data_IF_266969945822
#
_entry.id   IF_266969945822
#
_cell.length_a   1.000
_cell.length_b   1.000
_cell.length_c   1.000
_cell.angle_alpha   90.00
_cell.angle_beta   90.00
_cell.angle_gamma   90.00
#
_symmetry.space_group_name_H-M   'P 1'
#
loop_
_entity.id
_entity.type
_entity.pdbx_description
1 polymer ?
#
# COMPACT_ATOMS: atom_id res chain seq x y z
N UNK A 1 -22.68 -3.92 -27.07
CA UNK A 1 -21.84 -3.83 -28.46
C UNK A 1 -22.16 -2.62 -28.52
N UNK A 2 -22.69 -1.50 -28.17
CA UNK A 2 -22.53 0.31 -27.94
C UNK A 2 -21.24 0.73 -27.25
N UNK A 3 -20.62 -0.25 -26.57
CA UNK A 3 -19.49 0.53 -26.03
C UNK A 3 -18.06 1.02 -27.23
N UNK A 4 -17.91 -0.52 -27.75
CA UNK A 4 -16.79 -0.59 -28.63
C UNK A 4 -16.59 0.36 -29.88
N UNK A 5 -17.74 0.30 -30.30
CA UNK A 5 -17.46 2.04 -31.08
C UNK A 5 -17.11 3.00 -31.03
N UNK A 6 -17.78 3.41 -29.51
CA UNK A 6 -17.24 4.96 -28.50
C UNK A 6 -15.57 4.77 -28.59
N UNK A 7 -15.23 3.85 -28.23
CA UNK A 7 -13.66 4.01 -27.96
C UNK A 7 -12.95 3.89 -29.12
N UNK A 8 -13.22 3.20 -30.31
CA UNK A 8 -12.71 3.13 -31.36
C UNK A 8 -12.86 5.05 -32.32
N UNK A 9 -13.96 5.68 -31.83
CA UNK A 9 -14.30 6.80 -32.68
C UNK A 9 -13.30 7.85 -31.81
N UNK A 10 -12.48 7.82 -30.09
CA UNK A 10 -12.04 8.21 -29.52
C UNK A 10 -10.55 8.01 -29.65
N UNK A 11 -10.13 6.90 -30.07
CA UNK A 11 -8.60 6.43 -30.82
C UNK A 11 -8.42 7.00 -32.30
N UNK A 12 -9.44 7.02 -32.92
CA UNK A 12 -9.36 7.71 -34.48
C UNK A 12 -9.23 9.21 -34.22
N UNK A 13 -9.61 10.32 -32.52
CA UNK A 13 -9.14 11.54 -32.70
C UNK A 13 -7.66 11.72 -31.83
N UNK A 14 -7.02 10.81 -32.20
CA UNK A 14 -5.59 10.33 -31.47
C UNK A 14 -4.64 11.43 -32.63
N UNK A 15 -4.68 11.11 -33.78
CA UNK A 15 -3.92 12.10 -34.83
C UNK A 15 -3.67 13.43 -34.40
N UNK A 16 -4.69 14.34 -34.16
CA UNK A 16 -4.59 15.88 -33.78
C UNK A 16 -3.96 16.28 -32.62
N UNK A 17 -3.64 15.32 -31.41
CA UNK A 17 -2.79 15.94 -30.69
C UNK A 17 -1.28 16.17 -30.82
N UNK A 18 -1.06 17.52 -30.73
CA UNK A 18 0.30 18.09 -31.11
C UNK A 18 1.26 17.96 -30.08
N UNK A 19 1.49 17.24 -29.33
CA UNK A 19 2.02 16.48 -28.06
C UNK A 19 2.37 15.58 -27.68
N UNK A 20 3.20 14.52 -27.84
CA UNK A 20 3.54 13.39 -27.25
C UNK A 20 3.09 12.81 -25.48
N UNK A 21 3.06 13.88 -24.41
CA UNK A 21 3.17 13.53 -23.68
C UNK A 21 1.52 13.86 -23.33
N UNK A 22 0.36 14.81 -24.10
CA UNK A 22 -0.42 14.95 -23.86
C UNK A 22 -1.49 13.41 -24.72
N UNK A 23 -1.14 13.12 -25.98
CA UNK A 23 -1.13 11.67 -26.19
C UNK A 23 -1.21 10.51 -25.64
N UNK A 24 0.22 10.88 -24.70
CA UNK A 24 0.19 9.40 -24.11
C UNK A 24 -0.43 9.35 -22.84
N UNK A 25 -0.76 10.73 -22.10
CA UNK A 25 -2.01 10.83 -21.10
C UNK A 25 -3.93 10.52 -21.56
N UNK A 26 -3.82 10.48 -22.78
CA UNK A 26 -4.77 10.32 -23.33
C UNK A 26 -4.92 8.54 -23.58
N UNK A 27 -3.55 7.96 -23.86
CA UNK A 27 -3.54 6.43 -23.89
C UNK A 27 -3.77 5.94 -22.80
N UNK A 28 -3.18 6.41 -21.44
CA UNK A 28 -3.60 6.06 -20.15
C UNK A 28 -4.50 6.06 -19.58
N UNK A 29 -5.64 6.80 -19.63
CA UNK A 29 -7.12 7.40 -19.63
C UNK A 29 -7.42 6.24 -20.29
N UNK A 30 -7.62 5.75 -21.03
CA UNK A 30 -8.14 4.98 -21.59
C UNK A 30 -7.74 3.29 -21.87
N UNK A 31 -6.79 2.83 -20.97
CA UNK A 31 -6.39 1.92 -20.74
C UNK A 31 -7.07 1.64 -19.56
N UNK A 32 -7.27 -0.03 -19.19
CA UNK A 32 -7.47 -0.53 -18.38
C UNK A 32 -6.68 -0.70 -16.81
N UNK A 33 -7.08 0.29 -15.82
CA UNK A 33 -6.29 0.36 -14.63
C UNK A 33 -5.24 -0.61 -14.36
N UNK A 34 -6.11 -1.95 -14.13
CA UNK A 34 -5.16 -3.41 -13.78
C UNK A 34 -3.48 -3.04 -14.98
N UNK A 35 -4.32 -2.76 -15.98
CA UNK A 35 -2.81 -2.66 -17.41
C UNK A 35 -2.09 -2.02 -16.21
N UNK A 36 -2.04 -0.50 -16.57
CA UNK A 36 -1.17 0.36 -16.35
C UNK A 36 -0.46 -0.03 -14.92
N UNK A 37 -0.93 -0.36 -13.57
CA UNK A 37 -0.84 -0.81 -12.73
C UNK A 37 0.62 -1.73 -12.50
N UNK A 38 -0.34 -2.73 -13.50
CA UNK A 38 0.73 -4.04 -14.05
C UNK A 38 2.26 -3.63 -14.61
N UNK A 39 1.75 -2.75 -15.66
CA UNK A 39 3.60 -2.08 -16.15
C UNK A 39 4.13 -1.25 -15.29
N UNK A 40 3.47 -0.81 -14.45
CA UNK A 40 4.09 0.82 -13.69
C UNK A 40 5.11 -0.25 -12.35
N UNK A 41 4.41 -1.48 -12.19
CA UNK A 41 5.07 -2.45 -11.22
C UNK A 41 5.83 -3.54 -11.50
N UNK A 42 5.71 -3.50 -12.74
CA UNK A 42 7.36 -4.54 -13.24
C UNK A 42 8.20 -3.77 -13.21
N UNK A 43 8.09 -2.05 -14.21
CA UNK A 43 8.84 -1.46 -14.37
C UNK A 43 9.89 -1.08 -12.49
N UNK A 44 8.95 -0.97 -11.95
CA UNK A 44 9.53 -0.31 -10.54
C UNK A 44 10.41 -1.77 -10.07
N UNK A 45 9.38 -2.67 -10.23
CA UNK A 45 10.58 -3.99 -9.59
C UNK A 45 11.74 -4.30 -10.43
N UNK A 46 11.60 -4.41 -12.01
CA UNK A 46 12.87 -4.86 -12.69
C UNK A 46 13.86 -3.86 -12.70
N UNK A 47 13.55 -2.14 -12.30
CA UNK A 47 14.47 -1.29 -11.89
C UNK A 47 15.10 -1.36 -10.57
N UNK A 48 14.38 -2.36 -9.33
CA UNK A 48 15.16 -2.39 -8.24
C UNK A 48 14.18 -1.20 -7.42
N UNK A 49 13.32 -0.29 -7.68
CA UNK A 49 12.47 0.64 -6.98
C UNK A 49 12.11 0.17 -5.93
N UNK A 50 12.56 -0.32 -4.82
CA UNK A 50 11.70 -0.56 -3.40
C UNK A 50 10.46 -0.15 -3.57
N UNK A 51 10.63 1.39 -3.07
CA UNK A 51 9.85 2.43 -2.63
C UNK A 51 8.44 2.18 -3.48
N UNK A 52 9.15 2.20 -4.80
CA UNK A 52 7.57 2.31 -5.74
C UNK A 52 6.67 1.26 -5.56
N UNK A 53 7.13 0.00 -5.61
CA UNK A 53 7.04 -1.15 -5.59
C UNK A 53 6.07 -1.18 -4.32
N UNK A 54 6.68 -0.83 -3.41
CA UNK A 54 5.91 -0.61 -2.01
C UNK A 54 4.81 0.25 -2.21
N UNK A 55 4.54 1.30 -2.72
CA UNK A 55 3.50 2.33 -2.51
C UNK A 55 2.68 1.82 -3.58
N UNK A 56 2.26 0.95 -4.71
CA UNK A 56 1.69 0.76 -5.63
C UNK A 56 0.79 -1.04 -4.77
N UNK A 57 1.95 -1.93 -4.43
CA UNK A 57 1.19 -2.61 -3.75
C UNK A 57 0.35 -2.43 -2.05
N UNK A 58 0.98 -1.43 -1.56
CA UNK A 58 0.33 -1.19 -0.07
C UNK A 58 -1.40 -0.54 -0.53
N UNK A 59 -1.20 0.02 -2.01
CA UNK A 59 -2.27 1.00 -2.33
C UNK A 59 -3.81 -0.25 -2.69
N UNK A 60 -3.24 -1.64 -2.71
CA UNK A 60 -4.39 -2.27 -3.29
C UNK A 60 -5.33 -2.43 -2.17
N UNK A 61 -7.11 -2.58 -2.30
CA UNK A 61 -7.93 -3.48 -1.71
C UNK A 61 -8.99 -4.53 -2.31
N UNK A 62 -9.37 -5.24 -1.71
CA UNK A 62 -10.02 -6.52 -1.81
C UNK A 62 -9.59 -7.29 -3.38
N UNK A 63 -9.91 -7.11 -4.13
CA UNK A 63 -9.71 -7.82 -5.37
C UNK A 63 -8.44 -7.29 -6.02
N UNK A 64 -8.74 -5.66 -6.13
CA UNK A 64 -7.42 -4.94 -7.31
C UNK A 64 -6.31 -5.53 -7.18
N UNK A 65 -5.40 -6.65 -6.00
CA UNK A 65 -4.24 -7.46 -6.45
C UNK A 65 -4.66 -8.58 -7.64
N UNK A 66 -5.53 -9.03 -7.17
CA UNK A 66 -5.75 -10.11 -8.45
C UNK A 66 -6.37 -9.88 -9.76
N UNK A 67 -6.85 -8.83 -9.95
CA UNK A 67 -6.82 -8.49 -11.34
C UNK A 67 -5.37 -7.77 -11.71
N UNK A 68 -4.87 -6.98 -10.90
CA UNK A 68 -3.34 -6.52 -11.54
C UNK A 68 -2.42 -7.37 -11.77
N UNK A 69 -2.21 -8.65 -10.81
CA UNK A 69 -1.64 -10.16 -11.44
C UNK A 69 -2.17 -10.83 -12.04
N UNK A 70 -3.45 -10.74 -12.57
CA UNK A 70 -3.85 -11.12 -14.25
C UNK A 70 -3.11 -10.59 -15.21
N UNK A 71 -3.08 -9.24 -14.91
CA UNK A 71 -2.39 -8.18 -16.18
C UNK A 71 -1.23 -8.54 -15.85
N UNK A 72 -0.48 -8.35 -14.77
CA UNK A 72 0.94 -8.31 -14.83
C UNK A 72 1.57 -9.60 -15.45
N UNK A 73 1.11 -10.94 -15.97
CA UNK A 73 1.06 -11.83 -17.26
C UNK A 73 1.92 -11.40 -18.17
N UNK A 74 1.21 -10.19 -18.85
CA UNK A 74 1.69 -9.02 -20.27
C UNK A 74 2.65 -9.01 -20.05
N UNK A 75 3.90 -8.75 -19.06
CA UNK A 75 5.12 -8.47 -18.91
C UNK A 75 5.97 -9.61 -17.99
N UNK A 76 5.43 -10.34 -17.37
CA UNK A 76 6.40 -11.57 -16.94
C UNK A 76 5.48 -12.59 -16.82
N UNK A 77 6.43 -13.97 -16.68
CA UNK A 77 6.18 -14.97 -16.77
C UNK A 77 6.13 -16.13 -15.40
N UNK A 78 6.64 -14.74 -14.31
CA UNK A 78 6.82 -15.23 -12.85
C UNK A 78 5.44 -14.55 -12.35
N UNK A 79 5.07 -14.95 -11.34
CA UNK A 79 4.28 -14.02 -10.08
C UNK A 79 4.51 -12.99 -9.85
N UNK A 80 3.74 -11.89 -9.17
CA UNK A 80 4.43 -10.87 -8.62
C UNK A 80 4.76 -11.28 -7.79
N UNK A 81 4.76 -12.16 -6.88
CA UNK A 81 5.65 -11.98 -5.15
C UNK A 81 6.87 -12.66 -5.70
N UNK A 82 7.03 -13.57 -6.72
CA UNK A 82 8.17 -14.29 -6.95
C UNK A 82 9.26 -13.39 -8.02
N UNK A 83 9.08 -12.22 -8.08
CA UNK A 83 9.60 -11.43 -9.00
C UNK A 83 10.03 -10.15 -7.62
N UNK A 84 8.95 -9.91 -6.47
CA UNK A 84 9.47 -9.39 -5.40
C UNK A 84 10.63 -9.56 -4.87
N UNK A 85 10.60 -11.09 -4.17
CA UNK A 85 11.25 -11.84 -3.70
C UNK A 85 12.46 -12.12 -4.04
N UNK A 86 12.83 -11.97 -5.77
CA UNK A 86 13.79 -11.99 -6.46
C UNK A 86 14.57 -10.94 -6.51
N UNK A 87 13.87 -9.72 -6.29
CA UNK A 87 14.75 -8.34 -6.32
C UNK A 87 15.10 -8.05 -5.12
N UNK A 88 13.88 -7.97 -4.08
CA UNK A 88 14.21 -7.01 -2.96
C UNK A 88 14.26 -8.38 -1.31
N UNK A 89 14.62 -9.38 -1.47
CA UNK A 89 14.30 -10.40 -0.74
C UNK A 89 13.00 -11.18 -0.08
N UNK A 90 13.49 -12.25 0.17
CA UNK A 90 12.12 -13.06 1.39
C UNK A 90 11.50 -12.60 2.12
N UNK A 91 12.08 -11.08 2.90
CA UNK A 91 11.96 -10.53 4.24
C UNK A 91 10.88 -9.20 3.77
N UNK A 92 11.55 -8.76 2.54
CA UNK A 92 10.64 -7.86 1.43
C UNK A 92 9.51 -8.56 1.32
N UNK A 93 8.90 -9.57 0.40
CA UNK A 93 7.74 -9.96 0.03
C UNK A 93 7.12 -10.55 1.26
N UNK A 94 7.81 -11.05 2.05
CA UNK A 94 6.69 -11.57 3.42
C UNK A 94 6.35 -10.43 3.82
N UNK A 95 6.86 -9.05 4.05
CA UNK A 95 5.98 -7.96 4.56
C UNK A 95 4.90 -7.65 3.93
N UNK A 96 5.09 -7.37 2.57
CA UNK A 96 4.52 -6.94 1.44
C UNK A 96 3.22 -7.73 1.15
N UNK A 97 3.50 -9.06 1.46
CA UNK A 97 2.36 -9.89 0.72
C UNK A 97 1.42 -9.99 2.51
N UNK A 98 1.62 -10.13 3.35
CA UNK A 98 1.04 -9.22 4.62
C UNK A 98 0.11 -8.37 4.71
N UNK A 99 0.53 -7.64 3.87
CA UNK A 99 -0.15 -5.87 3.61
C UNK A 99 -1.41 -6.45 2.82
N UNK A 100 -0.88 -6.77 1.94
CA UNK A 100 -2.33 -7.29 0.58
C UNK A 100 -2.97 -8.37 1.10
N UNK A 101 -2.53 -9.51 1.60
CA UNK A 101 -4.14 -10.15 2.92
C UNK A 101 -4.24 -9.64 3.58
N UNK A 102 -3.96 -8.50 4.52
CA UNK A 102 -4.68 -7.76 5.09
C UNK A 102 -5.66 -6.58 4.60
N UNK A 103 -5.77 -6.51 3.82
CA UNK A 103 -6.53 -5.50 2.58
C UNK A 103 -7.86 -5.91 2.03
N UNK A 104 -7.26 -7.57 1.78
CA UNK A 104 -8.24 -8.20 0.93
C UNK A 104 -9.56 -8.50 1.62
N UNK A 105 -10.02 -8.19 2.94
CA UNK A 105 -11.34 -7.80 3.46
C UNK A 105 -11.81 -6.56 4.24
N UNK A 106 -12.85 -6.30 3.26
CA UNK A 106 -13.44 -5.05 4.62
C UNK A 106 -13.51 -5.23 5.87
N UNK A 107 -13.21 -3.55 6.38
CA UNK A 107 -13.05 -3.85 7.57
C UNK A 107 -14.57 -3.22 7.90
N UNK A 108 -15.15 -4.16 9.02
CA UNK A 108 -16.46 -4.73 9.48
C UNK A 108 -17.13 -2.87 9.82
N UNK A 109 -18.04 -2.25 9.57
CA UNK A 109 -18.31 -1.16 10.17
C UNK A 109 -20.04 -1.11 10.70
N UNK A 110 -19.85 0.16 12.02
CA UNK A 110 -20.71 -0.10 12.17
C UNK A 110 -21.66 0.40 11.55
N UNK A 111 -23.39 0.11 11.96
CA UNK A 111 -24.70 0.66 11.34
C UNK A 111 -24.54 2.10 11.03
N UNK A 112 -24.27 1.94 9.75
CA UNK A 112 -24.54 3.61 9.15
C UNK A 112 -25.61 4.40 9.54
N UNK A 113 -25.24 5.63 10.13
CA UNK A 113 -26.26 6.48 10.06
C UNK A 113 -26.56 7.44 9.06
N UNK A 114 -27.53 7.22 8.83
CA UNK A 114 -27.76 8.74 7.37
C UNK A 114 -27.27 9.72 6.91
N UNK A 115 -26.13 9.94 5.63
CA UNK A 115 -25.55 11.08 5.70
C UNK A 115 -23.77 10.81 6.14
N UNK A 116 -23.81 10.12 7.43
CA UNK A 116 -22.47 10.01 7.79
C UNK A 116 -21.36 8.70 7.61
N UNK A 117 -21.66 7.64 6.91
CA UNK A 117 -21.18 6.56 6.89
C UNK A 117 -21.06 5.41 8.08
N UNK A 118 -20.62 4.37 8.15
CA UNK A 118 -20.67 3.40 9.01
C UNK A 118 -19.25 3.89 9.42
N UNK A 119 -19.31 3.81 10.68
CA UNK A 119 -17.47 4.12 11.87
C UNK A 119 -17.43 2.50 11.73
N UNK A 120 -15.97 2.26 11.44
CA UNK A 120 -14.94 1.50 11.12
C UNK A 120 -15.21 0.97 12.76
N UNK A 121 -15.39 -0.40 12.90
CA UNK A 121 -15.11 -1.66 14.46
C UNK A 121 -13.66 -1.74 14.28
N UNK A 122 -13.17 -0.94 15.32
CA UNK A 122 -11.74 -1.97 15.63
C UNK A 122 -11.45 -2.67 16.68
N UNK A 123 -11.24 -3.66 16.38
CA UNK A 123 -10.03 -4.52 17.81
C UNK A 123 -9.41 -4.07 18.13
N UNK A 124 -10.03 -3.56 19.60
CA UNK A 124 -9.04 -2.73 20.38
C UNK A 124 -7.95 -3.64 21.46
N UNK A 125 -8.18 -4.96 21.31
CA UNK A 125 -7.16 -5.94 21.92
C UNK A 125 -6.18 -6.30 21.39
N UNK A 126 -6.53 -6.45 20.14
CA UNK A 126 -5.69 -6.92 18.65
C UNK A 126 -4.27 -5.28 18.52
N UNK A 127 -5.10 -4.10 18.89
CA UNK A 127 -4.15 -3.02 18.99
C UNK A 127 -3.34 -2.82 20.18
N UNK A 128 -3.86 -3.17 21.19
CA UNK A 128 -3.02 -3.15 22.64
C UNK A 128 -1.80 -4.42 22.83
N UNK A 129 -2.57 -5.29 21.98
CA UNK A 129 -1.44 -6.60 21.95
C UNK A 129 -0.10 -6.36 21.23
N UNK A 130 -0.24 -5.32 19.85
CA UNK A 130 0.57 -5.03 18.70
C UNK A 130 1.70 -3.86 20.02
N UNK A 131 0.80 -3.07 20.28
CA UNK A 131 1.04 -1.30 20.88
C UNK A 131 2.56 -2.33 21.68
N UNK A 132 2.34 -3.13 23.23
CA UNK A 132 3.03 -4.02 23.67
C UNK A 132 4.34 -4.82 23.17
N UNK A 133 4.16 -5.65 21.98
CA UNK A 133 4.93 -6.04 21.16
C UNK A 133 6.20 -5.00 20.81
N UNK A 134 5.04 -4.11 20.11
CA UNK A 134 6.02 -3.03 19.54
C UNK A 134 7.33 -2.38 20.42
N UNK A 135 6.92 -2.25 21.67
CA UNK A 135 7.72 -1.76 22.88
C UNK A 135 8.72 -3.05 23.34
N UNK A 136 8.66 -4.08 23.21
CA UNK A 136 9.30 -5.22 23.61
C UNK A 136 10.52 -5.02 22.25
N UNK A 137 10.22 -4.73 21.45
CA UNK A 137 10.99 -4.56 20.39
C UNK A 137 11.62 -3.68 20.49
N UNK A 138 11.13 -2.77 20.50
CA UNK A 138 12.04 -1.06 20.19
C UNK A 138 12.82 -1.55 21.93
N UNK A 139 13.10 -1.94 22.79
CA UNK A 139 14.01 -2.20 23.62
C UNK A 139 14.58 -3.42 23.26
N UNK A 140 14.71 -3.85 22.82
CA UNK A 140 15.40 -5.01 22.08
C UNK A 140 17.10 -4.15 21.27
N UNK A 141 17.99 -5.37 21.41
CA UNK A 141 18.88 -4.84 20.67
C UNK A 141 19.20 -6.05 19.63
N UNK A 142 17.89 -6.56 18.49
CA UNK A 142 18.35 -7.56 17.91
C UNK A 142 17.67 -6.26 16.34
N UNK A 143 17.35 -7.42 15.15
CA UNK A 143 16.97 -6.89 13.61
C UNK A 143 15.52 -6.11 14.49
N UNK A 144 15.36 -4.88 14.94
CA UNK A 144 14.41 -3.91 14.91
C UNK A 144 13.08 -3.76 14.09
N UNK A 145 13.91 -3.47 12.58
CA UNK A 145 12.93 -3.50 11.39
C UNK A 145 12.25 -4.84 11.01
N UNK A 146 12.67 -5.63 10.57
CA UNK A 146 12.11 -7.02 10.32
C UNK A 146 11.37 -7.18 11.52
N UNK A 147 11.43 -7.25 12.54
CA UNK A 147 10.50 -7.51 13.59
C UNK A 147 9.23 -6.43 13.72
N UNK A 148 9.67 -4.90 13.25
CA UNK A 148 8.02 -4.17 13.22
C UNK A 148 7.32 -4.64 12.01
N UNK A 149 8.16 -5.19 11.23
CA UNK A 149 7.25 -5.17 9.60
C UNK A 149 6.12 -6.47 9.81
N UNK A 150 6.73 -7.34 10.48
CA UNK A 150 5.68 -8.30 11.14
C UNK A 150 4.72 -8.52 12.06
N UNK A 151 4.71 -7.57 12.89
CA UNK A 151 3.74 -6.96 14.08
C UNK A 151 3.10 -6.03 12.95
N UNK A 152 3.08 -5.10 12.48
CA UNK A 152 2.40 -4.51 11.79
C UNK A 152 1.69 -4.78 10.67
N UNK A 153 1.78 -5.64 10.21
CA UNK A 153 1.65 -5.67 8.56
C UNK A 153 0.07 -6.37 9.07
N UNK A 154 -0.39 -6.94 10.11
CA UNK A 154 -0.80 -7.34 10.34
C UNK A 154 -2.53 -7.34 10.83
N UNK A 155 -1.78 -5.56 11.35
CA UNK A 155 -3.21 -4.33 11.58
C UNK A 155 -3.98 -3.87 10.24
N UNK A 156 -5.04 -3.82 10.07
CA UNK A 156 -5.69 -3.20 9.27
C UNK A 156 -5.35 -1.93 9.29
N UNK A 157 -5.84 -1.03 8.41
CA UNK A 157 -6.03 0.50 8.30
C UNK A 157 -6.59 1.04 9.79
N UNK A 158 -7.51 0.73 10.14
CA UNK A 158 -8.18 1.75 11.41
C UNK A 158 -7.48 1.68 12.05
N UNK A 159 -6.99 -0.47 12.67
CA UNK A 159 -6.21 -0.43 13.74
C UNK A 159 -5.03 0.09 13.76
N UNK A 160 -4.18 0.36 12.75
CA UNK A 160 -2.93 0.99 12.71
C UNK A 160 -3.21 2.52 13.02
N UNK A 161 -3.97 3.08 12.49
CA UNK A 161 -4.81 4.70 12.68
C UNK A 161 -4.81 4.68 14.04
N UNK A 162 -5.54 3.68 15.01
CA UNK A 162 -5.10 3.60 16.01
C UNK A 162 -4.10 3.35 17.17
N UNK A 163 -3.31 2.14 16.60
CA UNK A 163 -2.12 2.31 17.49
C UNK A 163 -1.02 3.53 17.18
N UNK A 164 -1.12 4.38 16.08
CA UNK A 164 -1.04 5.19 16.05
C UNK A 164 -1.24 6.87 16.87
N UNK A 165 -2.46 6.74 17.23
CA UNK A 165 -3.03 7.77 17.88
C UNK A 165 -2.62 7.24 19.64
N UNK A 166 -2.27 5.72 19.86
CA UNK A 166 -2.07 5.43 21.44
C UNK A 166 -0.43 6.07 21.28
N UNK A 167 0.64 5.84 20.44
CA UNK A 167 1.79 5.95 20.24
C UNK A 167 2.36 7.01 20.55
N UNK A 168 1.14 8.12 19.46
CA UNK A 168 1.21 9.29 19.84
C UNK A 168 1.28 10.15 21.25
N UNK A 169 0.08 9.45 22.17
CA UNK A 169 0.22 10.00 23.06
C UNK A 169 0.92 9.84 24.41
N UNK A 170 1.48 8.22 24.17
CA UNK A 170 2.60 7.71 25.04
C UNK A 170 3.86 8.44 24.66
N UNK A 171 4.31 8.75 23.68
CA UNK A 171 5.63 9.72 23.34
C UNK A 171 5.43 10.96 23.77
N UNK A 172 4.21 11.53 23.94
CA UNK A 172 3.72 12.89 24.95
C UNK A 172 4.39 12.72 26.10
N UNK A 173 4.32 11.65 26.88
CA UNK A 173 4.57 11.16 28.00
C UNK A 173 6.02 10.96 28.46
N UNK A 174 6.66 10.37 26.99
CA UNK A 174 8.19 10.16 27.16
C UNK A 174 9.49 10.51 26.46
N UNK A 175 10.24 11.22 27.00
CA UNK A 175 11.38 12.11 26.33
C UNK A 175 11.86 11.35 24.91
N UNK A 176 11.54 12.90 23.87
CA UNK A 176 11.39 12.45 22.56
C UNK A 176 12.54 12.31 21.76
N UNK A 177 13.73 11.87 22.53
CA UNK A 177 15.37 12.37 21.89
C UNK A 177 15.81 10.91 21.60
N UNK A 178 15.47 9.32 22.33
CA UNK A 178 15.85 8.74 22.16
C UNK A 178 16.09 6.95 21.06
N UNK A 179 14.41 7.57 20.78
CA UNK A 179 13.97 6.89 19.46
C UNK A 179 13.85 7.13 18.32
N UNK A 180 14.20 8.23 18.46
CA UNK A 180 14.40 8.92 16.87
C UNK A 180 16.24 8.46 16.21
N UNK A 181 17.38 8.61 17.31
CA UNK A 181 18.30 8.34 17.06
C UNK A 181 18.78 6.85 16.43
N UNK A 182 17.79 5.85 16.97
CA UNK A 182 17.70 4.52 16.45
C UNK A 182 16.58 4.14 15.83
N UNK A 183 16.19 4.77 15.28
CA UNK A 183 15.08 4.49 13.94
C UNK A 183 15.23 5.75 12.86
N UNK A 184 15.92 4.86 12.18
CA UNK A 184 16.31 5.06 10.53
C UNK A 184 14.21 4.59 10.02
N UNK A 185 13.93 3.67 10.71
CA UNK A 185 12.31 3.13 10.51
C UNK A 185 11.35 4.26 9.78
N UNK A 186 11.55 5.29 10.37
CA UNK A 186 10.47 6.49 10.00
C UNK A 186 10.46 6.58 9.06
N UNK A 187 11.20 6.78 8.15
CA UNK A 187 11.25 6.71 6.46
C UNK A 187 10.37 5.48 6.05
N UNK A 188 10.34 4.25 6.87
CA UNK A 188 9.15 3.06 6.39
C UNK A 188 8.16 3.86 6.33
N UNK A 189 7.95 4.34 7.46
CA UNK A 189 6.78 4.44 8.15
C UNK A 189 6.14 5.61 7.58
N UNK A 190 6.97 6.29 7.16
CA UNK A 190 6.28 7.48 5.81
C UNK A 190 5.63 7.09 5.02
N UNK A 191 6.46 5.88 4.47
CA UNK A 191 5.87 5.08 2.82
C UNK A 191 4.51 4.83 3.11
N UNK A 192 4.01 3.97 4.41
CA UNK A 192 3.13 3.73 4.37
C UNK A 192 1.51 4.51 4.27
N UNK A 193 1.73 5.91 4.25
CA UNK A 193 0.88 6.63 4.33
C UNK A 193 1.10 7.47 3.73
N UNK A 194 1.08 8.02 2.20
CA UNK A 194 0.85 9.00 1.34
C UNK A 194 -0.54 9.93 1.39
N UNK A 195 -1.50 8.85 1.56
CA UNK A 195 -3.00 9.55 1.70
C UNK A 195 -3.60 10.60 2.64
N UNK A 196 -2.63 10.52 4.01
CA UNK A 196 -3.27 11.46 4.80
C UNK A 196 -2.61 12.12 4.99
N UNK A 197 -1.83 12.90 4.24
CA UNK A 197 -1.28 14.76 4.67
C UNK A 197 -1.39 15.40 3.68
N UNK A 198 -2.68 15.13 2.49
CA UNK A 198 -3.55 16.34 1.70
C UNK A 198 -4.56 17.13 2.80
N UNK A 199 -4.28 16.74 4.50
CA UNK A 199 -5.17 17.54 5.20
C UNK A 199 -4.80 17.56 6.53
N UNK A 200 -3.11 18.38 6.60
CA UNK A 200 -2.89 19.32 7.27
C UNK A 200 -2.43 20.32 7.02
#
# INVERSE_FOLDING_TARGET
>A
MGNNLKFQSLLNKRENFKSGLMKQLFEDLLTDTSILLADELYTAISTSNLQKTTSILIDFWGDEFDQVETAYKIYSTESIWKSVEKQFGKSVKSILHCIDETRKHETKQEYPIKGRGGKPIVNNTVVVEVFYDLMNVLDSNNDVGQQLGERLCKLDSFQFQKLNMIYRKVRLLTDTIKLIHKCHFLNFVIIWMPALWSKC
#
